data_IF_719734537405
#
_entry.id   IF_719734537405
#
_cell.length_a   1.000
_cell.length_b   1.000
_cell.length_c   1.000
_cell.angle_alpha   90.00
_cell.angle_beta   90.00
_cell.angle_gamma   90.00
#
_symmetry.space_group_name_H-M   'P 1'
#
loop_
_entity.id
_entity.type
_entity.pdbx_description
1 polymer ?
#
# COMPACT_ATOMS: atom_id res chain seq x y z
N UNK A 1 19.06 12.30 -15.34
CA UNK A 1 19.26 12.28 -13.71
C UNK A 1 17.57 12.91 -13.66
N UNK A 2 16.91 11.80 -13.75
CA UNK A 2 15.54 12.38 -13.83
C UNK A 2 14.40 11.42 -13.67
N UNK A 3 14.79 10.11 -13.92
CA UNK A 3 13.91 9.04 -14.04
C UNK A 3 14.04 7.83 -12.88
N UNK A 4 15.17 8.24 -11.88
CA UNK A 4 15.44 7.10 -10.81
C UNK A 4 14.04 7.68 -9.65
N UNK A 5 14.12 9.08 -9.23
CA UNK A 5 13.84 9.83 -8.69
C UNK A 5 11.76 9.64 -8.44
N UNK A 6 11.38 9.75 -9.71
CA UNK A 6 9.76 9.29 -10.35
C UNK A 6 9.52 7.71 -10.07
N UNK A 7 10.58 7.13 -10.04
CA UNK A 7 10.39 5.62 -9.92
C UNK A 7 9.81 4.99 -8.37
N UNK A 8 11.21 6.18 -7.08
CA UNK A 8 11.25 5.65 -6.08
C UNK A 8 9.63 6.48 -5.51
N UNK A 9 9.79 8.05 -5.80
CA UNK A 9 8.24 8.28 -5.27
C UNK A 9 6.64 7.32 -6.03
N UNK A 10 7.25 6.80 -7.05
CA UNK A 10 6.23 5.71 -7.63
C UNK A 10 6.01 4.43 -6.51
N UNK A 11 7.03 4.10 -6.13
CA UNK A 11 7.19 3.16 -5.29
C UNK A 11 6.85 3.20 -3.47
N UNK A 12 7.50 4.46 -3.19
CA UNK A 12 6.97 5.06 -1.89
C UNK A 12 5.56 5.03 -2.15
N UNK A 13 5.26 5.88 -3.06
CA UNK A 13 3.23 6.21 -2.75
C UNK A 13 2.57 5.04 -2.77
N UNK A 14 3.11 3.75 -3.15
CA UNK A 14 2.28 2.55 -2.93
C UNK A 14 2.48 1.99 -1.75
N UNK A 15 3.55 2.73 -0.73
CA UNK A 15 3.21 2.18 0.70
C UNK A 15 2.35 3.21 1.26
N UNK A 16 2.86 4.52 1.36
CA UNK A 16 1.66 5.35 1.78
C UNK A 16 0.08 4.96 1.61
N UNK A 17 -0.15 4.96 0.26
CA UNK A 17 -1.49 4.52 -0.08
C UNK A 17 -1.68 2.99 0.99
N UNK A 18 -0.79 2.05 0.91
CA UNK A 18 -1.05 0.59 1.91
C UNK A 18 -1.47 1.66 3.45
N UNK A 19 -0.45 2.20 4.17
CA UNK A 19 -0.95 2.84 4.97
C UNK A 19 -2.03 3.45 5.02
N UNK A 20 -2.50 4.39 4.60
CA UNK A 20 -4.31 5.17 4.39
C UNK A 20 -4.91 4.52 4.63
N UNK A 21 -4.88 3.09 3.30
CA UNK A 21 -5.97 2.30 3.47
C UNK A 21 -6.26 1.19 4.73
N UNK A 22 -4.49 1.14 5.50
CA UNK A 22 -4.97 0.59 6.80
C UNK A 22 -6.17 1.32 7.42
N UNK A 23 -5.51 2.59 7.74
CA UNK A 23 -6.15 3.60 8.74
C UNK A 23 -7.51 3.36 8.47
N UNK A 24 -7.82 3.85 7.09
CA UNK A 24 -9.07 3.76 7.13
C UNK A 24 -10.18 2.24 7.15
N UNK A 25 -9.63 1.28 7.25
CA UNK A 25 -10.03 -0.14 7.42
C UNK A 25 -10.46 -0.13 9.22
N UNK A 26 -9.56 0.17 9.66
CA UNK A 26 -9.31 0.33 11.35
C UNK A 26 -10.45 1.14 11.83
N UNK A 27 -10.84 2.69 11.17
CA UNK A 27 -11.82 3.09 11.33
C UNK A 27 -13.07 2.61 11.01
N UNK A 28 -13.13 2.00 9.62
CA UNK A 28 -14.46 1.52 9.14
C UNK A 28 -15.08 0.18 10.15
N UNK A 29 -14.18 -0.38 10.29
CA UNK A 29 -14.17 -1.73 11.41
C UNK A 29 -14.53 -0.91 12.59
N UNK A 30 -14.30 0.16 13.49
CA UNK A 30 -14.73 0.75 14.63
C UNK A 30 -16.21 1.08 14.34
N UNK A 31 -16.76 1.47 13.16
CA UNK A 31 -18.01 2.19 12.91
C UNK A 31 -18.76 0.58 12.69
N UNK A 32 -18.81 -0.47 13.15
CA UNK A 32 -19.54 -1.70 12.72
C UNK A 32 -20.48 -1.86 11.53
N UNK A 33 -18.95 -1.41 10.34
CA UNK A 33 -19.76 -1.42 8.85
C UNK A 33 -18.50 -2.91 9.09
N UNK A 34 -19.49 -3.97 8.39
CA UNK A 34 -18.82 -5.38 7.50
C UNK A 34 -18.00 -5.34 6.68
N UNK A 35 -17.71 -4.07 6.17
CA UNK A 35 -17.05 -3.76 4.83
C UNK A 35 -15.78 -3.72 5.06
N UNK A 36 -14.86 -3.93 6.90
CA UNK A 36 -13.68 -3.30 6.47
C UNK A 36 -12.62 -4.61 6.56
N UNK A 37 -13.41 -5.98 6.11
CA UNK A 37 -12.06 -6.61 5.92
C UNK A 37 -11.79 -6.51 4.27
N UNK A 38 -12.99 -6.32 2.98
CA UNK A 38 -12.44 -5.63 2.13
C UNK A 38 -11.76 -4.53 1.99
N UNK A 39 -11.21 -3.92 2.99
CA UNK A 39 -10.36 -2.99 3.09
C UNK A 39 -8.63 -3.45 3.73
N UNK A 40 -8.67 -4.34 4.80
CA UNK A 40 -7.87 -4.50 4.99
C UNK A 40 -7.28 -5.36 3.60
N UNK A 41 -8.60 -6.34 2.89
CA UNK A 41 -7.50 -7.36 2.09
C UNK A 41 -7.27 -6.09 1.43
N UNK A 42 -7.30 -5.08 0.45
CA UNK A 42 -6.92 -4.22 -0.26
C UNK A 42 -5.39 -3.54 0.15
N UNK A 43 -5.63 -3.07 1.67
CA UNK A 43 -4.57 -2.47 1.90
C UNK A 43 -3.44 -3.73 1.78
N UNK A 44 -3.42 -5.42 2.26
CA UNK A 44 -2.52 -6.36 1.88
C UNK A 44 -2.01 -6.35 0.55
N UNK A 45 -2.52 -6.22 -0.32
CA UNK A 45 -2.56 -6.58 -1.62
C UNK A 45 -1.67 -5.40 -2.16
N UNK A 46 -2.17 -4.21 -1.81
CA UNK A 46 -0.98 -3.38 -2.11
C UNK A 46 -0.22 -3.20 -1.80
N UNK A 47 0.41 -3.67 -0.58
CA UNK A 47 1.63 -3.70 0.50
C UNK A 47 2.26 -4.45 -0.42
N UNK A 48 1.46 -6.11 -0.75
CA UNK A 48 2.53 -7.33 -1.67
C UNK A 48 3.25 -6.27 -2.87
N UNK A 49 1.90 -6.26 -3.68
CA UNK A 49 2.74 -5.44 -4.91
C UNK A 49 3.83 -4.27 -5.10
N UNK A 50 3.52 -3.54 -3.69
CA UNK A 50 4.99 -2.67 -3.06
C UNK A 50 5.60 -3.44 -3.07
N UNK A 51 5.90 -4.33 -2.10
CA UNK A 51 6.85 -5.20 -1.79
C UNK A 51 7.69 -6.05 -2.83
N UNK A 52 6.88 -6.87 -3.94
CA UNK A 52 7.20 -7.25 -4.94
C UNK A 52 7.89 -6.05 -6.07
N UNK A 53 7.41 -5.08 -6.08
CA UNK A 53 8.37 -3.73 -7.05
C UNK A 53 9.75 -3.31 -5.99
N UNK A 54 9.30 -3.54 -5.36
CA UNK A 54 10.68 -3.04 -4.22
C UNK A 54 11.71 -3.98 -4.46
N UNK A 55 11.40 -5.74 -4.11
CA UNK A 55 12.32 -6.37 -4.66
C UNK A 55 12.41 -6.51 -6.47
N UNK A 56 11.99 -6.95 -6.92
CA UNK A 56 12.45 -6.56 -8.37
C UNK A 56 13.44 -4.97 -8.76
N UNK A 57 13.23 -4.28 -7.80
CA UNK A 57 13.47 -2.91 -8.14
C UNK A 57 15.21 -3.06 -7.53
N UNK A 58 15.27 -3.37 -6.30
CA UNK A 58 16.45 -3.66 -5.17
C UNK A 58 16.88 -4.89 -4.53
N UNK A 59 16.57 -5.75 -4.84
CA UNK A 59 16.90 -7.20 -5.08
C UNK A 59 17.87 -7.19 -5.83
N UNK A 60 19.05 -8.34 -5.34
CA UNK A 60 20.02 -8.41 -6.46
C UNK A 60 19.55 -10.09 -7.06
#
# INVERSE_FOLDING_TARGET
MKLILLKDAKAISGFVFSIVSSILAVVLALNHHGSWVVFVTLAFIVLFFSVVRAEKRYGK
#
